data_IF_806314389161
#
_entry.id   IF_806314389161
#
_cell.length_a   1.000
_cell.length_b   1.000
_cell.length_c   1.000
_cell.angle_alpha   90.00
_cell.angle_beta   90.00
_cell.angle_gamma   90.00
#
_symmetry.space_group_name_H-M   'P 1'
#
loop_
_entity.id
_entity.type
_entity.pdbx_description
1 polymer ?
#
# COMPACT_ATOMS: atom_id res chain seq x y z
N UNK A 1 20.50 6.16 3.46
CA UNK A 1 21.61 5.82 3.05
C UNK A 1 22.84 6.83 2.70
N UNK A 2 23.97 6.34 3.36
CA UNK A 2 24.91 7.00 3.09
C UNK A 2 25.69 7.49 2.02
N UNK A 3 25.25 8.68 1.09
CA UNK A 3 26.51 9.14 0.34
C UNK A 3 27.78 9.08 0.19
N UNK A 4 28.66 8.74 -1.20
CA UNK A 4 30.67 9.11 -0.84
C UNK A 4 30.32 10.38 -0.87
N UNK A 5 31.49 10.68 0.15
CA UNK A 5 32.51 11.77 0.22
C UNK A 5 32.69 12.38 -0.72
N UNK A 6 32.54 13.57 -1.82
CA UNK A 6 32.98 14.45 -2.67
C UNK A 6 34.16 15.19 -2.30
N UNK A 7 34.45 15.51 -1.62
CA UNK A 7 35.56 16.69 -0.96
C UNK A 7 36.99 16.22 -1.21
N UNK A 8 37.21 15.18 -1.23
CA UNK A 8 38.76 14.58 -1.14
C UNK A 8 38.67 13.52 -2.32
N UNK A 9 38.41 12.47 -3.40
CA UNK A 9 38.71 12.01 -4.41
C UNK A 9 39.71 12.58 -5.20
N UNK A 10 41.00 12.00 -5.91
CA UNK A 10 41.36 12.54 -7.33
C UNK A 10 40.52 13.10 -7.66
N UNK A 11 40.83 13.62 -9.08
CA UNK A 11 39.78 14.59 -10.06
C UNK A 11 39.64 13.96 -10.70
N UNK A 12 40.42 12.71 -11.35
CA UNK A 12 39.55 12.06 -12.05
C UNK A 12 38.79 10.36 -11.43
N UNK A 13 38.70 10.30 -9.84
CA UNK A 13 37.69 9.40 -9.61
C UNK A 13 36.04 10.49 -9.43
N UNK A 14 36.34 11.92 -9.47
CA UNK A 14 35.26 12.79 -8.49
C UNK A 14 33.99 12.31 -9.54
N UNK A 15 33.74 11.84 -11.20
CA UNK A 15 32.62 11.89 -11.70
C UNK A 15 32.11 10.53 -11.51
N UNK A 16 33.03 9.48 -10.94
CA UNK A 16 32.40 8.25 -10.92
C UNK A 16 31.92 9.02 -9.40
N UNK A 17 32.23 8.72 -8.28
CA UNK A 17 31.35 9.19 -6.94
C UNK A 17 29.86 9.97 -7.19
N UNK A 18 30.01 11.12 -8.23
CA UNK A 18 28.94 12.19 -8.33
C UNK A 18 28.26 11.06 -9.33
N UNK A 19 28.20 9.92 -10.26
CA UNK A 19 27.37 9.43 -10.94
C UNK A 19 26.82 7.91 -9.75
N UNK A 20 27.75 7.48 -8.81
CA UNK A 20 27.40 6.64 -7.80
C UNK A 20 26.14 7.45 -6.71
N UNK A 21 26.75 8.65 -6.33
CA UNK A 21 25.88 9.30 -5.49
C UNK A 21 24.02 9.59 -6.22
N UNK A 22 24.33 10.28 -7.64
CA UNK A 22 23.05 10.10 -8.32
C UNK A 22 22.23 8.78 -8.40
N UNK A 23 22.76 7.74 -8.34
CA UNK A 23 22.42 6.21 -8.43
C UNK A 23 21.49 5.59 -7.09
N UNK A 24 22.90 6.01 -5.87
CA UNK A 24 22.23 5.87 -4.72
C UNK A 24 21.22 6.85 -4.44
N UNK A 25 20.62 7.89 -5.07
CA UNK A 25 19.58 8.73 -4.47
C UNK A 25 18.04 8.42 -5.33
N UNK A 26 18.15 7.93 -6.49
CA UNK A 26 17.52 7.37 -7.41
C UNK A 26 17.25 6.02 -6.87
N UNK A 27 18.02 4.99 -6.32
CA UNK A 27 17.52 3.67 -5.42
C UNK A 27 16.61 4.17 -3.59
N UNK A 28 16.87 5.50 -3.33
CA UNK A 28 16.37 5.63 -2.24
C UNK A 28 15.26 6.18 -2.57
N UNK A 29 14.92 6.84 -3.72
CA UNK A 29 13.60 7.55 -4.17
C UNK A 29 12.90 6.16 -4.51
N UNK A 30 13.24 5.24 -5.08
CA UNK A 30 12.31 4.24 -5.52
C UNK A 30 11.78 3.14 -4.44
N UNK A 31 12.80 2.85 -3.43
CA UNK A 31 12.24 2.49 -1.86
C UNK A 31 11.50 3.25 -1.33
N UNK A 32 11.60 5.11 -0.84
CA UNK A 32 10.42 5.68 -0.68
C UNK A 32 9.06 5.09 -1.40
N UNK A 33 9.23 5.66 -2.76
CA UNK A 33 7.70 5.59 -3.41
C UNK A 33 7.32 4.21 -3.13
N UNK A 34 7.94 2.96 -3.34
CA UNK A 34 7.36 1.70 -2.67
C UNK A 34 6.99 1.30 -0.88
N UNK A 35 7.72 1.92 -0.32
CA UNK A 35 6.79 2.09 0.89
C UNK A 35 5.84 2.74 1.46
N UNK A 36 5.39 4.24 0.43
CA UNK A 36 4.83 4.72 0.16
C UNK A 36 3.49 4.20 -0.35
N UNK A 37 4.00 3.21 -1.41
CA UNK A 37 2.54 2.86 -2.29
C UNK A 37 2.05 1.29 -1.13
N UNK A 38 2.81 0.88 -0.66
CA UNK A 38 2.60 -0.18 0.50
C UNK A 38 1.78 0.33 1.92
N UNK A 39 2.77 1.58 2.07
CA UNK A 39 1.59 2.13 3.55
C UNK A 39 0.36 2.56 2.84
N UNK A 40 0.15 3.03 1.77
CA UNK A 40 -1.35 3.54 1.04
C UNK A 40 -2.18 2.19 0.89
N UNK A 41 -1.75 1.13 0.26
CA UNK A 41 -2.53 -0.06 0.31
C UNK A 41 -3.01 -0.86 1.46
N UNK A 42 -2.14 -0.65 2.56
CA UNK A 42 -2.61 -0.85 3.59
C UNK A 42 -3.45 -0.66 4.36
N UNK A 43 -3.54 0.96 4.02
CA UNK A 43 -4.66 2.02 4.75
C UNK A 43 -5.90 1.44 3.94
N UNK A 44 -5.81 1.69 2.67
CA UNK A 44 -6.75 1.13 1.40
C UNK A 44 -7.69 -0.19 2.13
N UNK A 45 -6.64 -0.79 2.44
CA UNK A 45 -7.78 -1.85 2.75
C UNK A 45 -8.22 -2.28 3.95
N UNK A 46 -7.85 -1.33 5.13
CA UNK A 46 -8.35 -1.20 6.58
C UNK A 46 -9.90 -0.96 6.52
N UNK A 47 -10.15 -0.20 5.58
CA UNK A 47 -11.20 0.59 5.50
C UNK A 47 -12.53 -0.60 5.27
N UNK A 48 -12.13 -1.12 3.92
CA UNK A 48 -13.22 -2.42 3.35
C UNK A 48 -13.60 -3.40 4.26
N UNK A 49 -12.57 -3.84 5.15
CA UNK A 49 -12.23 -4.82 6.11
C UNK A 49 -12.70 -4.09 7.05
N UNK A 50 -12.79 -3.13 7.72
CA UNK A 50 -13.51 -2.88 8.44
C UNK A 50 -15.53 -2.46 8.43
N UNK A 51 -15.69 -2.07 7.17
CA UNK A 51 -16.95 -2.29 6.60
C UNK A 51 -17.41 -3.72 6.64
N UNK A 52 -16.71 -4.56 6.22
CA UNK A 52 -17.03 -6.07 6.17
C UNK A 52 -17.16 -6.80 7.50
N UNK A 53 -16.37 -6.21 8.75
CA UNK A 53 -16.40 -7.05 10.22
C UNK A 53 -17.27 -6.73 10.50
N UNK A 54 -18.55 -5.03 10.25
CA UNK A 54 -19.37 -4.62 10.91
C UNK A 54 -20.77 -5.22 10.38
N UNK A 55 -20.80 -5.41 8.70
CA UNK A 55 -21.48 -6.36 8.18
C UNK A 55 -21.99 -8.03 8.81
N UNK A 56 -20.79 -7.89 8.81
CA UNK A 56 -20.41 -10.04 9.69
C UNK A 56 -21.19 -9.65 11.57
N UNK A 57 -20.79 -8.77 11.82
CA UNK A 57 -21.52 -7.96 13.31
C UNK A 57 -22.85 -7.98 13.12
N UNK A 58 -24.03 -7.47 12.20
CA UNK A 58 -25.24 -7.35 12.45
C UNK A 58 -25.36 -8.96 11.94
N UNK A 59 -24.89 -9.36 11.16
CA UNK A 59 -25.45 -10.45 10.53
C UNK A 59 -25.54 -11.79 12.16
N UNK A 60 -24.74 -11.96 12.68
CA UNK A 60 -24.38 -12.35 14.25
C UNK A 60 -24.71 -12.15 14.73
N UNK A 61 -25.57 -10.62 14.83
CA UNK A 61 -26.53 -10.34 16.20
C UNK A 61 -28.01 -10.14 15.89
N UNK A 62 -28.25 -10.61 14.68
CA UNK A 62 -29.98 -10.96 14.39
C UNK A 62 -30.09 -12.48 13.92
N UNK A 63 -31.55 -12.00 14.52
CA UNK A 63 -32.60 -13.29 14.77
C UNK A 63 -33.42 -13.52 13.81
N UNK A 64 -33.24 -12.61 12.67
CA UNK A 64 -34.49 -12.58 11.40
C UNK A 64 -33.44 -13.38 10.69
N UNK A 65 -33.41 -14.11 9.72
CA UNK A 65 -33.12 -15.11 8.68
C UNK A 65 -32.85 -13.85 7.43
N UNK A 66 -34.02 -12.98 7.41
CA UNK A 66 -33.70 -12.32 6.37
C UNK A 66 -32.86 -11.31 6.53
N UNK A 67 -32.61 -10.84 7.73
CA UNK A 67 -31.75 -9.72 7.89
C UNK A 67 -29.96 -10.37 8.18
N UNK A 68 -29.92 -11.39 8.34
CA UNK A 68 -28.95 -12.34 8.04
C UNK A 68 -27.94 -12.22 6.49
N UNK A 69 -29.37 -12.99 5.71
CA UNK A 69 -29.15 -13.00 4.58
C UNK A 69 -28.48 -11.65 3.94
N UNK A 70 -29.29 -10.72 4.04
CA UNK A 70 -29.34 -9.41 3.91
C UNK A 70 -27.79 -8.80 3.91
N UNK A 71 -27.38 -9.12 5.23
CA UNK A 71 -25.88 -8.46 5.72
C UNK A 71 -24.57 -9.70 4.98
N UNK A 72 -24.75 -11.06 4.75
CA UNK A 72 -24.52 -11.55 4.08
C UNK A 72 -23.86 -11.16 2.64
N UNK A 73 -25.21 -10.54 2.08
CA UNK A 73 -25.13 -10.24 0.42
C UNK A 73 -24.46 -8.31 0.42
N UNK A 74 -24.68 -7.93 1.53
CA UNK A 74 -23.59 -6.81 1.67
C UNK A 74 -22.07 -7.15 2.13
N UNK A 75 -21.70 -8.28 2.63
CA UNK A 75 -20.44 -8.69 2.73
C UNK A 75 -19.86 -9.08 1.35
N UNK A 76 -20.54 -9.84 0.32
CA UNK A 76 -20.16 -10.13 -1.14
C UNK A 76 -19.67 -9.29 -1.95
N UNK A 77 -21.09 -7.80 -2.16
CA UNK A 77 -21.11 -6.94 -2.55
C UNK A 77 -19.75 -6.02 -2.16
N UNK A 78 -19.37 -6.05 -0.98
CA UNK A 78 -18.20 -4.89 -0.52
C UNK A 78 -16.78 -5.65 -1.17
N UNK A 79 -16.55 -7.29 -0.96
CA UNK A 79 -15.80 -8.04 -1.16
C UNK A 79 -15.57 -7.62 -2.76
N UNK A 80 -16.36 -7.72 -3.66
CA UNK A 80 -16.32 -7.42 -5.00
C UNK A 80 -15.74 -6.66 -5.58
N UNK A 81 -16.82 -5.30 -4.25
CA UNK A 81 -15.99 -3.69 -5.00
C UNK A 81 -14.44 -3.66 -4.20
N UNK A 82 -13.96 -4.35 -3.25
CA UNK A 82 -12.90 -3.90 -2.65
C UNK A 82 -11.57 -4.74 -4.02
N UNK A 83 -12.23 -6.40 -4.01
CA UNK A 83 -11.93 -6.32 -5.55
C UNK A 83 -11.06 -5.77 -6.83
N UNK A 84 -12.24 -5.04 -7.38
CA UNK A 84 -12.16 -4.20 -8.48
C UNK A 84 -11.40 -3.23 -8.24
N UNK A 85 -11.18 -2.64 -6.70
CA UNK A 85 -10.46 -1.50 -6.64
C UNK A 85 -9.08 -1.63 -6.29
N UNK A 86 -8.80 -2.96 -6.10
CA UNK A 86 -7.66 -3.61 -6.01
C UNK A 86 -6.72 -3.92 -7.46
N UNK A 87 -7.47 -4.35 -8.19
CA UNK A 87 -7.19 -4.25 -9.53
C UNK A 87 -7.33 -2.87 -10.64
N UNK A 88 -7.67 -2.12 -10.31
CA UNK A 88 -7.68 -0.95 -11.23
C UNK A 88 -6.35 0.01 -11.05
N UNK A 89 -5.34 -0.40 -9.74
CA UNK A 89 -4.43 -0.13 -9.28
C UNK A 89 -3.12 -0.32 -9.63
N UNK A 90 -3.03 -1.38 -10.52
CA UNK A 90 -1.84 -2.26 -11.27
C UNK A 90 -2.04 -1.53 -12.60
#
# INVERSE_FOLDING_TARGET
MRHVETDRPPTEVRPLAVALNGLLSRVAAARRHEREVTAFAAHELRTPLAGLKTQAQVALAADDPKVVRGSLEQIVTAVDRSARAAADRN
#
